data_IF_724192965892
#
_entry.id   IF_724192965892
#
_cell.length_a   1.000
_cell.length_b   1.000
_cell.length_c   1.000
_cell.angle_alpha   90.00
_cell.angle_beta   90.00
_cell.angle_gamma   90.00
#
_symmetry.space_group_name_H-M   'P 1'
#
loop_
_entity.id
_entity.type
_entity.pdbx_description
1 polymer ?
#
# COMPACT_ATOMS: atom_id res chain seq x y z
N UNK A 1 51.08 46.53 -40.42
CA UNK A 1 49.73 46.60 -40.82
C UNK A 1 49.04 45.05 -40.15
N UNK A 2 47.97 45.41 -39.30
CA UNK A 2 47.39 44.72 -38.80
C UNK A 2 45.70 44.26 -39.67
N UNK A 3 46.15 42.73 -40.03
CA UNK A 3 45.04 42.62 -40.92
C UNK A 3 43.93 41.84 -40.31
N UNK A 4 42.53 42.10 -40.48
CA UNK A 4 41.41 41.78 -40.06
C UNK A 4 41.04 40.16 -40.60
N UNK A 5 40.56 39.48 -40.07
CA UNK A 5 40.58 38.10 -40.11
C UNK A 5 39.43 37.58 -39.80
N UNK A 6 37.79 36.80 -40.17
CA UNK A 6 37.33 36.17 -39.82
C UNK A 6 37.63 35.40 -38.30
N UNK A 7 36.72 35.45 -37.15
CA UNK A 7 36.42 34.66 -36.20
C UNK A 7 35.63 34.25 -36.36
N UNK A 8 34.83 32.85 -36.06
CA UNK A 8 33.53 32.76 -36.09
C UNK A 8 33.69 31.97 -34.65
N UNK A 9 32.60 32.61 -34.23
CA UNK A 9 32.54 32.25 -32.04
C UNK A 9 31.01 31.48 -32.43
N UNK A 10 31.26 30.36 -31.56
CA UNK A 10 29.85 29.43 -31.41
C UNK A 10 29.97 29.37 -29.80
N UNK A 11 28.66 29.73 -29.58
CA UNK A 11 28.93 29.83 -27.67
C UNK A 11 27.26 29.16 -27.78
N UNK A 12 27.38 27.95 -26.95
CA UNK A 12 26.65 26.73 -26.66
C UNK A 12 25.69 26.97 -27.60
N UNK A 13 26.24 26.45 -28.99
CA UNK A 13 25.69 26.23 -30.27
C UNK A 13 25.40 27.91 -31.25
N UNK A 14 25.31 28.58 -30.83
CA UNK A 14 24.88 30.02 -31.39
C UNK A 14 25.76 30.24 -31.94
N UNK A 15 25.93 30.49 -33.62
CA UNK A 15 27.23 30.81 -34.24
C UNK A 15 27.05 32.82 -34.53
N UNK A 16 28.34 33.24 -34.46
CA UNK A 16 28.40 34.33 -34.80
C UNK A 16 29.95 34.76 -35.59
N UNK A 17 29.47 35.43 -36.42
CA UNK A 17 31.39 36.22 -36.82
C UNK A 17 31.47 37.49 -36.59
N UNK A 18 32.95 37.64 -36.00
CA UNK A 18 33.25 38.90 -35.60
C UNK A 18 34.81 39.05 -36.80
N UNK A 19 35.32 40.36 -36.59
CA UNK A 19 36.25 40.11 -37.25
C UNK A 19 37.40 41.14 -36.49
N UNK A 20 38.57 39.83 -36.13
CA UNK A 20 39.72 40.37 -35.16
C UNK A 20 41.18 40.65 -35.70
N UNK A 21 41.87 41.87 -35.45
CA UNK A 21 43.27 41.63 -35.54
C UNK A 21 43.91 40.71 -35.01
N UNK A 22 43.49 40.40 -33.75
CA UNK A 22 44.17 39.43 -32.62
C UNK A 22 45.07 37.82 -33.70
N UNK A 23 46.29 37.70 -33.35
CA UNK A 23 46.48 36.75 -33.90
C UNK A 23 46.35 35.44 -32.76
N UNK A 24 45.78 35.62 -31.93
CA UNK A 24 45.64 34.54 -30.57
C UNK A 24 44.70 34.43 -30.01
N UNK A 25 43.66 33.47 -29.71
CA UNK A 25 42.42 33.30 -28.93
C UNK A 25 42.30 34.21 -27.99
N UNK A 26 42.77 34.49 -27.14
CA UNK A 26 42.67 35.12 -26.13
C UNK A 26 42.62 36.84 -26.18
N UNK A 27 43.70 36.98 -27.00
CA UNK A 27 43.33 38.56 -27.83
C UNK A 27 42.39 38.63 -28.47
N UNK A 28 41.78 37.53 -29.27
CA UNK A 28 40.68 37.94 -29.89
C UNK A 28 39.21 37.92 -29.01
N UNK A 29 39.63 37.41 -28.12
CA UNK A 29 38.13 37.02 -27.00
C UNK A 29 38.45 38.11 -26.81
N UNK A 30 39.33 39.08 -26.23
CA UNK A 30 39.50 40.57 -25.24
C UNK A 30 39.14 41.34 -26.50
N UNK A 31 39.63 41.36 -27.88
CA UNK A 31 38.93 42.31 -28.49
C UNK A 31 37.24 42.39 -29.06
N UNK A 32 36.89 41.37 -28.71
CA UNK A 32 35.55 41.00 -28.71
C UNK A 32 34.49 41.55 -27.65
N UNK A 33 35.16 41.32 -26.38
CA UNK A 33 34.78 41.98 -24.97
C UNK A 33 34.73 41.13 -24.41
N UNK A 34 35.19 39.78 -24.84
CA UNK A 34 33.95 38.63 -24.10
C UNK A 34 35.19 37.41 -23.85
N UNK A 35 35.43 37.55 -22.53
CA UNK A 35 36.53 36.61 -22.12
C UNK A 35 36.42 35.16 -21.45
N UNK A 36 35.00 34.60 -21.57
CA UNK A 36 34.27 33.38 -21.31
C UNK A 36 35.41 32.79 -20.17
N UNK A 37 35.28 33.06 -18.88
CA UNK A 37 36.26 32.51 -18.03
C UNK A 37 35.49 31.36 -17.40
N UNK A 38 36.19 30.62 -17.67
CA UNK A 38 36.01 29.05 -17.08
C UNK A 38 35.16 28.38 -17.84
N UNK A 39 34.54 28.75 -18.82
CA UNK A 39 33.96 28.13 -20.20
C UNK A 39 35.14 27.13 -20.56
N UNK A 40 34.65 26.13 -21.35
CA UNK A 40 35.70 24.86 -22.24
C UNK A 40 35.47 25.61 -23.71
N UNK A 41 37.03 25.36 -24.09
CA UNK A 41 37.31 26.43 -25.63
C UNK A 41 37.49 24.82 -26.35
N UNK A 42 36.98 24.52 -27.56
CA UNK A 42 37.32 24.02 -28.26
C UNK A 42 38.89 24.12 -29.00
N UNK A 43 39.99 24.95 -28.34
CA UNK A 43 41.01 25.35 -28.99
C UNK A 43 41.47 26.29 -27.74
N UNK A 44 42.83 26.12 -27.41
CA UNK A 44 44.02 26.90 -26.18
C UNK A 44 43.85 28.19 -26.55
N UNK A 45 43.99 28.85 -25.40
CA UNK A 45 43.63 30.28 -25.14
C UNK A 45 45.20 30.99 -26.39
N UNK A 46 46.11 30.26 -25.50
CA UNK A 46 47.23 30.84 -26.64
C UNK A 46 47.38 29.91 -28.12
N UNK A 47 46.24 29.72 -27.98
CA UNK A 47 46.65 29.37 -29.92
C UNK A 47 46.25 30.10 -30.68
N UNK A 48 47.25 30.34 -32.29
CA UNK A 48 47.43 30.74 -33.15
C UNK A 48 46.31 30.72 -34.08
N UNK A 49 45.63 32.35 -34.63
CA UNK A 49 44.16 32.15 -35.32
C UNK A 49 45.33 32.68 -37.00
N UNK A 50 45.31 31.36 -37.67
CA UNK A 50 46.02 32.08 -38.96
C UNK A 50 45.10 33.32 -39.83
N UNK A 51 45.55 33.32 -41.27
CA UNK A 51 44.92 34.43 -41.88
C UNK A 51 43.49 34.15 -42.59
N UNK A 52 43.45 32.87 -42.64
CA UNK A 52 42.17 32.43 -43.04
C UNK A 52 41.03 32.87 -41.83
N UNK A 53 41.43 32.73 -40.84
CA UNK A 53 40.42 32.78 -39.39
C UNK A 53 40.41 31.42 -38.98
N UNK A 54 39.82 31.53 -37.44
CA UNK A 54 39.23 30.64 -36.86
C UNK A 54 37.83 30.23 -36.39
N UNK A 55 37.43 29.51 -36.25
CA UNK A 55 36.42 28.45 -35.40
C UNK A 55 36.73 28.53 -34.28
N UNK A 56 36.01 28.97 -33.22
CA UNK A 56 35.43 28.63 -32.06
C UNK A 56 34.57 28.54 -31.07
N UNK A 57 34.81 27.08 -31.03
CA UNK A 57 33.19 26.72 -30.34
C UNK A 57 33.82 27.18 -28.39
N UNK A 58 32.96 27.60 -27.73
CA UNK A 58 32.49 27.78 -26.35
C UNK A 58 31.47 27.02 -26.14
N UNK A 59 31.90 26.43 -24.48
CA UNK A 59 30.32 26.10 -23.64
C UNK A 59 30.70 26.74 -22.61
N UNK A 60 29.66 27.07 -22.23
CA UNK A 60 29.47 27.89 -20.82
C UNK A 60 29.17 27.14 -19.14
N UNK A 61 29.30 27.31 -18.65
CA UNK A 61 29.08 26.88 -17.30
C UNK A 61 27.90 27.27 -16.71
N UNK A 62 26.97 26.07 -16.75
CA UNK A 62 25.72 26.82 -16.32
C UNK A 62 25.38 25.68 -15.37
N UNK A 63 24.61 26.68 -14.14
CA UNK A 63 24.46 26.21 -12.65
C UNK A 63 22.66 25.45 -12.82
N UNK A 64 22.79 24.46 -12.98
CA UNK A 64 21.37 23.17 -12.52
C UNK A 64 21.13 23.05 -11.33
N UNK A 65 19.79 22.47 -11.31
CA UNK A 65 18.86 21.58 -10.37
C UNK A 65 19.28 20.55 -10.58
N UNK A 66 19.87 19.65 -10.01
CA UNK A 66 20.25 18.37 -10.52
C UNK A 66 19.51 17.36 -9.45
N UNK A 67 18.81 16.35 -9.86
CA UNK A 67 18.40 14.73 -9.07
C UNK A 67 18.95 14.01 -9.29
N UNK A 68 19.87 13.08 -9.08
CA UNK A 68 20.36 12.02 -9.19
C UNK A 68 19.72 10.88 -8.61
N UNK A 69 18.94 10.01 -9.11
CA UNK A 69 18.34 8.67 -8.77
C UNK A 69 17.11 9.30 -7.57
N UNK A 70 17.89 8.47 -6.31
CA UNK A 70 17.46 8.30 -4.88
C UNK A 70 18.18 9.82 -4.19
N UNK A 71 18.81 10.57 -4.57
CA UNK A 71 19.33 11.38 -3.87
C UNK A 71 18.38 13.38 -4.48
N UNK A 72 18.48 14.25 -3.05
CA UNK A 72 18.00 15.17 -3.08
C UNK A 72 18.54 15.79 -3.93
N UNK A 73 17.62 16.96 -4.46
CA UNK A 73 17.94 18.22 -5.24
C UNK A 73 18.72 18.66 -5.05
N UNK A 74 19.57 19.11 -6.17
CA UNK A 74 20.79 19.87 -5.57
C UNK A 74 21.47 20.73 -6.78
N UNK A 75 21.91 22.04 -6.43
CA UNK A 75 22.73 23.12 -7.48
C UNK A 75 23.82 22.13 -7.62
N UNK A 76 24.17 22.00 -9.03
CA UNK A 76 25.97 21.80 -9.69
C UNK A 76 25.96 22.62 -10.78
N UNK A 77 26.96 23.05 -11.21
CA UNK A 77 27.39 23.75 -12.48
C UNK A 77 27.89 22.57 -13.10
N UNK A 78 28.12 23.15 -14.22
CA UNK A 78 28.31 21.31 -15.07
C UNK A 78 28.47 22.74 -16.47
N UNK A 79 29.67 22.53 -17.65
CA UNK A 79 30.01 22.81 -18.81
C UNK A 79 29.57 21.96 -19.59
N UNK A 80 28.32 21.91 -19.97
CA UNK A 80 27.35 20.85 -20.72
C UNK A 80 26.27 21.93 -21.77
N UNK A 81 26.17 21.77 -22.89
CA UNK A 81 25.64 21.74 -23.88
C UNK A 81 23.81 21.13 -23.38
N UNK A 82 24.18 19.88 -23.50
CA UNK A 82 22.67 18.65 -23.81
C UNK A 82 22.95 18.17 -22.33
N UNK A 83 21.70 17.75 -22.09
CA UNK A 83 21.28 16.99 -20.85
C UNK A 83 22.24 15.45 -20.55
N UNK A 84 22.71 14.84 -21.93
CA UNK A 84 23.35 14.20 -21.63
C UNK A 84 24.91 14.18 -21.08
N UNK A 85 25.27 15.68 -21.94
CA UNK A 85 26.24 15.74 -21.48
C UNK A 85 26.94 15.99 -20.16
N UNK A 86 25.66 17.09 -19.62
CA UNK A 86 25.78 17.34 -18.11
C UNK A 86 25.62 16.36 -17.47
N UNK A 87 25.09 15.20 -17.59
CA UNK A 87 25.51 13.81 -16.72
C UNK A 87 26.81 13.33 -17.12
N UNK A 88 26.92 13.40 -17.99
CA UNK A 88 28.47 12.95 -17.99
C UNK A 88 29.51 13.85 -17.52
N UNK A 89 29.84 14.92 -17.44
CA UNK A 89 30.27 15.99 -16.74
C UNK A 89 30.06 15.42 -14.86
N UNK A 90 28.75 15.32 -15.08
CA UNK A 90 28.25 14.98 -13.13
C UNK A 90 29.50 13.73 -12.86
N UNK A 91 29.70 12.27 -13.74
CA UNK A 91 29.93 11.97 -13.84
C UNK A 91 28.85 10.20 -13.59
N UNK A 92 27.94 10.66 -14.39
CA UNK A 92 26.88 9.72 -14.66
C UNK A 92 26.66 8.86 -15.77
N UNK A 93 26.43 7.75 -16.11
CA UNK A 93 26.59 7.52 -17.50
C UNK A 93 25.09 6.77 -17.79
N UNK A 94 24.59 6.86 -18.79
CA UNK A 94 23.21 6.99 -19.27
C UNK A 94 22.85 5.41 -20.13
N UNK A 95 22.30 5.08 -18.56
CA UNK A 95 22.06 3.27 -19.19
C UNK A 95 20.94 3.29 -20.44
N UNK A 96 21.22 1.89 -20.88
CA UNK A 96 19.93 2.17 -21.81
C UNK A 96 18.79 1.71 -21.51
N UNK A 97 18.04 1.85 -20.03
CA UNK A 97 16.95 1.67 -19.48
C UNK A 97 16.56 3.04 -18.77
N UNK A 98 18.16 4.00 -18.49
CA UNK A 98 17.58 5.23 -17.68
C UNK A 98 16.70 6.23 -18.37
N UNK A 99 16.18 6.92 -17.76
CA UNK A 99 15.18 8.16 -17.82
C UNK A 99 15.23 9.21 -17.16
N UNK A 100 15.52 10.17 -17.84
CA UNK A 100 16.28 11.59 -17.46
C UNK A 100 14.57 12.47 -17.70
N UNK A 101 14.96 13.74 -17.02
CA UNK A 101 13.79 15.01 -17.56
C UNK A 101 14.39 16.20 -17.89
N UNK A 102 14.74 16.73 -18.33
CA UNK A 102 14.36 16.55 -19.64
C UNK A 102 15.21 15.67 -20.74
N UNK A 103 14.55 15.87 -22.05
CA UNK A 103 15.13 14.41 -22.35
C UNK A 103 16.52 14.42 -23.07
N UNK A 104 17.73 13.39 -23.03
CA UNK A 104 18.88 13.28 -23.35
C UNK A 104 19.47 14.44 -23.93
N UNK A 105 19.15 14.40 -25.13
CA UNK A 105 19.45 15.64 -26.06
C UNK A 105 19.20 16.83 -25.88
N UNK A 106 18.24 17.24 -25.03
CA UNK A 106 17.52 18.52 -24.48
C UNK A 106 18.73 19.42 -24.57
N UNK A 107 18.62 20.75 -25.04
CA UNK A 107 19.77 21.66 -24.44
C UNK A 107 19.45 22.36 -23.09
N UNK A 108 20.49 22.20 -22.43
CA UNK A 108 20.19 22.60 -20.78
C UNK A 108 20.09 24.71 -21.25
N UNK A 109 19.54 25.37 -20.03
CA UNK A 109 20.17 26.46 -19.94
C UNK A 109 19.92 26.59 -18.17
N UNK A 110 20.80 28.00 -17.76
CA UNK A 110 20.52 28.20 -16.44
C UNK A 110 19.49 28.17 -15.89
N UNK A 111 19.48 27.53 -14.25
CA UNK A 111 18.67 27.44 -13.32
C UNK A 111 17.72 25.67 -13.84
N UNK A 112 17.77 25.11 -14.75
CA UNK A 112 16.96 24.51 -15.25
C UNK A 112 17.28 22.94 -13.96
N UNK A 113 16.16 22.50 -14.17
CA UNK A 113 15.84 21.11 -13.50
C UNK A 113 16.03 19.62 -14.31
N UNK A 114 17.01 19.31 -13.71
CA UNK A 114 17.42 17.88 -14.13
C UNK A 114 17.18 16.94 -13.22
N UNK A 115 16.26 15.96 -13.79
CA UNK A 115 16.04 14.54 -12.93
C UNK A 115 16.57 13.31 -13.64
N UNK A 116 17.34 12.59 -12.83
CA UNK A 116 17.81 11.20 -13.70
C UNK A 116 17.16 10.45 -13.01
N UNK A 117 16.41 9.06 -13.37
CA UNK A 117 16.33 7.94 -12.75
C UNK A 117 17.17 6.72 -13.37
N UNK A 118 17.54 6.23 -12.40
CA UNK A 118 17.92 5.00 -12.64
C UNK A 118 17.51 3.98 -12.67
N UNK A 119 16.90 3.03 -14.00
CA UNK A 119 16.38 2.16 -14.45
C UNK A 119 17.01 0.71 -14.69
N UNK A 120 16.96 0.08 -13.37
CA UNK A 120 17.71 -1.41 -13.99
C UNK A 120 16.45 -2.59 -13.86
N UNK A 121 16.79 -3.47 -15.08
CA UNK A 121 15.41 -4.30 -15.38
C UNK A 121 16.60 -6.04 -14.85
N UNK A 122 16.23 -6.63 -14.05
CA UNK A 122 16.52 -7.93 -13.85
C UNK A 122 15.55 -8.84 -14.08
N UNK A 123 16.46 -10.02 -14.58
CA UNK A 123 15.35 -11.41 -14.82
C UNK A 123 16.20 -12.33 -13.34
N UNK A 124 14.99 -13.11 -12.77
CA UNK A 124 15.46 -13.26 -11.40
C UNK A 124 14.50 -14.86 -11.03
N UNK A 125 15.41 -15.82 -11.40
CA UNK A 125 15.01 -16.95 -11.34
C UNK A 125 14.75 -17.54 -9.95
N UNK A 126 13.61 -18.56 -9.35
CA UNK A 126 13.27 -18.66 -8.23
C UNK A 126 12.65 -19.93 -7.82
N UNK A 127 13.41 -20.97 -7.74
CA UNK A 127 12.70 -22.26 -7.68
C UNK A 127 12.03 -22.78 -6.91
N UNK A 128 11.03 -23.08 -6.61
CA UNK A 128 10.17 -24.11 -5.51
C UNK A 128 9.52 -22.79 -4.73
N UNK A 129 8.63 -22.10 -5.34
CA UNK A 129 8.70 -20.80 -5.08
C UNK A 129 6.95 -21.37 -4.63
N UNK A 130 6.26 -21.22 -2.94
CA UNK A 130 4.92 -21.53 -2.81
C UNK A 130 3.71 -20.68 -3.21
N UNK A 131 3.11 -21.71 -3.68
CA UNK A 131 1.65 -21.03 -4.46
C UNK A 131 0.66 -21.46 -2.81
N UNK A 132 0.25 -20.59 -2.42
CA UNK A 132 -1.33 -20.41 -1.43
C UNK A 132 -2.59 -21.28 -2.30
N UNK A 133 -2.69 -21.91 -1.38
CA UNK A 133 -4.63 -22.67 -1.44
C UNK A 133 -4.89 -21.75 -1.36
N UNK A 134 -6.45 -21.80 -1.95
CA UNK A 134 -7.87 -21.60 -1.45
C UNK A 134 -8.90 -22.02 -0.66
N UNK A 135 -9.50 -21.36 0.17
CA UNK A 135 -10.70 -22.13 0.48
C UNK A 135 -11.97 -21.88 0.29
N UNK A 136 -12.64 -23.20 -0.16
CA UNK A 136 -13.73 -23.39 -0.68
C UNK A 136 -14.56 -23.48 0.20
N UNK A 137 -15.65 -22.60 0.62
CA UNK A 137 -17.21 -22.92 1.76
C UNK A 137 -17.80 -23.75 1.11
N UNK A 138 -18.60 -24.61 1.79
CA UNK A 138 -19.65 -25.39 1.88
C UNK A 138 -20.91 -25.70 2.49
N UNK A 139 -21.70 -25.42 2.82
CA UNK A 139 -22.87 -24.89 3.17
C UNK A 139 -23.35 -26.44 3.68
N UNK A 140 -23.48 -26.30 5.27
CA UNK A 140 -24.14 -27.33 5.95
C UNK A 140 -25.04 -27.06 7.08
N UNK A 141 -26.85 -27.44 6.41
CA UNK A 141 -27.78 -27.00 7.16
C UNK A 141 -28.18 -27.66 8.60
N UNK A 142 -27.17 -28.45 8.71
CA UNK A 142 -27.26 -29.58 10.30
C UNK A 142 -26.33 -28.87 11.62
N UNK A 143 -25.33 -27.76 10.60
CA UNK A 143 -24.55 -26.95 11.67
C UNK A 143 -25.12 -25.86 11.60
N UNK A 144 -25.08 -24.91 13.27
CA UNK A 144 -25.60 -23.61 13.55
C UNK A 144 -24.61 -22.58 12.29
N UNK A 145 -25.89 -21.52 12.27
CA UNK A 145 -24.55 -20.17 11.80
C UNK A 145 -23.49 -19.98 12.60
N UNK A 146 -22.49 -19.50 12.04
CA UNK A 146 -21.31 -19.16 12.31
C UNK A 146 -20.30 -20.33 12.81
N UNK A 147 -21.07 -21.32 12.94
CA UNK A 147 -20.19 -22.79 13.47
C UNK A 147 -19.56 -22.97 11.99
N UNK A 148 -18.19 -23.83 12.19
CA UNK A 148 -17.30 -23.42 10.96
C UNK A 148 -16.26 -25.24 11.21
N UNK A 149 -16.11 -25.71 10.10
CA UNK A 149 -15.30 -27.64 10.43
C UNK A 149 -15.29 -27.80 8.95
N UNK A 150 -13.27 -28.14 8.67
CA UNK A 150 -12.71 -28.33 8.33
C UNK A 150 -12.97 -29.36 7.87
N UNK A 151 -13.52 -30.22 6.46
CA UNK A 151 -13.44 -30.91 6.00
C UNK A 151 -11.94 -31.79 5.46
N UNK A 152 -11.59 -30.80 4.65
CA UNK A 152 -10.00 -31.43 3.95
C UNK A 152 -9.38 -29.81 4.14
N UNK A 153 -8.00 -30.34 4.98
CA UNK A 153 -7.52 -29.00 4.97
C UNK A 153 -6.55 -28.90 3.81
N UNK A 154 -6.34 -27.87 3.52
CA UNK A 154 -5.35 -26.90 2.37
C UNK A 154 -4.09 -27.47 2.42
N UNK A 155 -3.82 -27.77 1.46
CA UNK A 155 -2.30 -28.03 0.91
C UNK A 155 -1.20 -26.77 -0.44
N UNK A 156 -0.20 -26.05 0.02
CA UNK A 156 0.35 -25.49 -0.61
C UNK A 156 0.95 -26.03 -1.70
N UNK A 157 0.55 -25.31 -2.94
CA UNK A 157 1.18 -25.41 -4.26
C UNK A 157 2.93 -25.09 -4.26
N UNK A 158 3.60 -25.74 -5.43
CA UNK A 158 4.47 -25.08 -5.85
C UNK A 158 5.13 -24.72 -7.20
N UNK A 159 5.61 -23.53 -7.43
CA UNK A 159 6.32 -23.28 -8.75
C UNK A 159 7.57 -23.10 -9.13
N UNK A 160 7.99 -23.83 -10.77
CA UNK A 160 9.52 -22.36 -10.38
C UNK A 160 8.89 -21.65 -11.39
N UNK A 161 9.28 -20.13 -10.72
CA UNK A 161 9.23 -18.74 -11.69
C UNK A 161 10.29 -18.22 -12.23
N UNK A 162 10.25 -17.46 -13.35
CA UNK A 162 11.04 -16.50 -13.56
C UNK A 162 10.11 -15.24 -13.55
N UNK A 163 10.80 -14.38 -12.58
CA UNK A 163 10.23 -12.62 -13.01
C UNK A 163 11.06 -11.86 -13.80
N UNK A 164 10.63 -10.85 -14.33
CA UNK A 164 11.05 -9.30 -14.73
C UNK A 164 11.05 -8.41 -13.61
N UNK A 165 11.89 -8.23 -12.77
CA UNK A 165 12.35 -6.81 -11.43
C UNK A 165 12.71 -6.01 -12.45
N UNK A 166 11.35 -4.88 -12.20
CA UNK A 166 12.35 -3.55 -12.61
C UNK A 166 12.67 -2.77 -11.45
N UNK A 167 14.05 -2.44 -11.34
CA UNK A 167 14.16 -1.79 -9.97
C UNK A 167 14.32 0.39 -10.87
N UNK A 168 13.79 0.88 -9.97
CA UNK A 168 13.92 2.37 -10.40
C UNK A 168 14.29 3.04 -8.78
N UNK A 169 15.87 3.81 -9.35
CA UNK A 169 16.40 4.42 -8.18
C UNK A 169 16.97 3.50 -7.00
N UNK A 170 17.00 2.33 -7.44
CA UNK A 170 17.34 1.03 -6.13
C UNK A 170 16.19 0.17 -5.79
N UNK A 171 15.34 0.98 -5.81
CA UNK A 171 13.85 0.01 -5.08
C UNK A 171 13.16 -0.15 -6.88
N UNK A 172 12.23 -1.51 -5.95
CA UNK A 172 11.11 -2.54 -6.71
C UNK A 172 10.54 -1.79 -7.05
N UNK A 173 10.23 -1.09 -8.83
CA UNK A 173 8.77 -0.69 -9.21
C UNK A 173 8.11 -1.57 -9.44
N UNK A 174 8.48 -2.60 -10.01
CA UNK A 174 7.28 -3.49 -10.78
C UNK A 174 8.10 -5.08 -11.08
N UNK A 175 7.40 -5.85 -10.07
CA UNK A 175 7.60 -7.40 -10.27
C UNK A 175 6.60 -8.06 -10.85
N UNK A 176 6.60 -8.59 -12.24
CA UNK A 176 6.02 -9.27 -13.09
C UNK A 176 6.66 -10.83 -13.45
N UNK A 177 5.46 -11.66 -13.52
CA UNK A 177 5.77 -13.16 -13.80
C UNK A 177 5.77 -13.18 -15.24
N UNK A 178 7.12 -13.48 -15.90
CA UNK A 178 7.41 -13.95 -17.42
C UNK A 178 7.46 -15.22 -17.75
N UNK A 179 7.94 -16.49 -16.93
CA UNK A 179 7.57 -17.60 -17.05
C UNK A 179 7.45 -18.05 -15.69
N UNK A 180 6.88 -19.75 -15.89
CA UNK A 180 6.34 -19.93 -14.36
C UNK A 180 6.17 -21.34 -15.58
N UNK A 181 6.56 -22.28 -14.00
CA UNK A 181 6.17 -23.88 -14.55
C UNK A 181 6.12 -24.35 -13.10
N UNK A 182 4.56 -25.28 -12.72
CA UNK A 182 3.97 -24.98 -12.23
C UNK A 182 4.42 -26.78 -11.76
N UNK A 183 5.05 -27.55 -10.53
CA UNK A 183 5.46 -28.41 -9.55
C UNK A 183 4.54 -29.35 -9.22
N UNK A 184 3.69 -28.74 -8.32
CA UNK A 184 2.70 -29.10 -7.15
C UNK A 184 1.30 -28.09 -7.61
N UNK A 185 0.02 -28.49 -8.12
CA UNK A 185 -0.71 -27.64 -7.66
C UNK A 185 -1.29 -27.48 -6.53
N UNK A 186 -1.80 -26.01 -5.65
CA UNK A 186 -2.55 -26.23 -4.38
C UNK A 186 -3.80 -27.03 -4.89
N UNK A 187 -3.73 -27.63 -3.26
CA UNK A 187 -5.21 -28.18 -2.87
C UNK A 187 -5.89 -27.32 -1.98
N UNK A 188 -7.38 -27.14 -2.72
CA UNK A 188 -7.94 -25.63 -1.69
C UNK A 188 -8.60 -26.44 -0.30
N UNK A 189 -8.89 -26.16 0.55
CA UNK A 189 -9.52 -26.01 2.00
C UNK A 189 -10.64 -26.31 1.89
N UNK A 190 -11.83 -27.67 2.05
CA UNK A 190 -12.54 -27.24 2.52
C UNK A 190 -13.23 -27.26 3.59
N UNK A 191 -14.22 -25.85 4.14
CA UNK A 191 -14.54 -25.96 5.13
C UNK A 191 -15.96 -26.15 5.03
N UNK A 192 -16.22 -26.46 5.33
CA UNK A 192 -17.94 -26.75 6.13
C UNK A 192 -18.67 -25.34 7.05
N UNK A 193 -19.63 -24.43 5.96
CA UNK A 193 -20.23 -23.24 7.20
C UNK A 193 -21.32 -23.91 7.34
N UNK A 194 -22.31 -23.94 9.01
CA UNK A 194 -23.28 -23.70 9.34
C UNK A 194 -24.47 -22.70 8.48
N UNK A 195 -25.35 -23.51 8.51
CA UNK A 195 -26.63 -22.36 7.55
C UNK A 195 -27.67 -22.58 8.29
N UNK A 196 -27.44 -23.46 9.43
CA UNK A 196 -28.94 -23.60 10.26
C UNK A 196 -29.07 -22.28 11.27
N UNK A 197 -30.13 -21.24 11.28
CA UNK A 197 -30.68 -20.59 11.62
C UNK A 197 -30.94 -21.04 12.90
N UNK A 198 -30.14 -19.95 14.33
CA UNK A 198 -30.62 -20.33 15.91
C UNK A 198 -31.51 -19.37 16.22
N UNK A 199 -32.61 -19.65 16.51
CA UNK A 199 -33.89 -18.90 16.92
C UNK A 199 -33.03 -18.06 18.18
N UNK A 200 -32.78 -16.72 17.64
CA UNK A 200 -32.18 -15.58 18.63
C UNK A 200 -33.47 -14.88 19.11
N UNK A 201 -34.41 -15.11 19.50
CA UNK A 201 -35.71 -14.40 20.51
C UNK A 201 -34.89 -13.08 20.72
N UNK A 202 -35.06 -12.28 20.31
CA UNK A 202 -34.84 -10.54 20.11
C UNK A 202 -35.40 -9.88 21.22
N UNK A 203 -34.78 -10.05 22.42
CA UNK A 203 -35.26 -9.75 23.97
C UNK A 203 -34.78 -8.58 24.48
N UNK A 204 -34.15 -7.41 23.16
CA UNK A 204 -33.78 -6.44 23.51
C UNK A 204 -34.15 -4.97 23.77
N UNK A 205 -35.62 -5.20 23.70
CA UNK A 205 -36.45 -4.20 24.29
C UNK A 205 -36.90 -4.35 25.29
N UNK A 206 -36.73 -3.74 26.25
CA UNK A 206 -36.62 -3.75 28.51
C UNK A 206 -38.10 -3.56 28.52
N UNK A 207 -39.19 -3.97 27.83
CA UNK A 207 -40.43 -3.63 27.95
C UNK A 207 -41.21 -5.31 27.63
N UNK A 208 -40.25 -6.40 27.66
CA UNK A 208 -40.61 -7.73 27.83
C UNK A 208 -41.71 -8.40 28.42
N UNK A 209 -43.17 -9.05 28.96
CA UNK A 209 -43.44 -9.85 29.72
C UNK A 209 -42.54 -10.34 30.30
N UNK A 210 -41.28 -10.85 29.95
CA UNK A 210 -40.39 -11.39 30.92
C UNK A 210 -39.55 -10.18 31.93
N UNK A 211 -39.94 -9.12 31.31
CA UNK A 211 -39.67 -8.27 32.28
C UNK A 211 -40.29 -7.65 33.32
N UNK A 212 -41.75 -7.54 33.05
CA UNK A 212 -43.00 -7.31 33.92
C UNK A 212 -42.96 -8.71 35.10
N UNK A 213 -42.59 -9.73 34.84
CA UNK A 213 -42.56 -11.02 35.58
C UNK A 213 -41.92 -11.10 36.33
N UNK A 214 -40.15 -10.37 35.70
CA UNK A 214 -39.54 -10.38 36.87
C UNK A 214 -39.41 -9.59 37.83
N UNK A 215 -40.09 -8.20 37.06
CA UNK A 215 -40.33 -7.36 38.56
C UNK A 215 -40.96 -7.66 39.15
N UNK A 216 -42.44 -8.31 38.79
CA UNK A 216 -42.76 -8.58 40.35
C UNK A 216 -42.35 -10.19 40.83
N UNK A 217 -41.72 -11.03 40.17
CA UNK A 217 -41.31 -11.79 40.89
C UNK A 217 -39.95 -11.63 41.57
N UNK A 218 -38.95 -10.57 41.32
CA UNK A 218 -37.36 -10.62 41.87
C UNK A 218 -37.54 -8.65 42.10
N UNK A 219 -38.34 -8.11 42.07
CA UNK A 219 -38.16 -6.79 41.61
C UNK A 219 -37.00 -6.42 40.94
N UNK A 220 -37.01 -6.76 39.70
CA UNK A 220 -36.24 -6.85 38.49
C UNK A 220 -35.31 -7.31 38.05
N UNK A 221 -34.48 -7.64 39.91
CA UNK A 221 -33.14 -8.04 40.21
C UNK A 221 -32.86 -9.56 39.12
N UNK A 222 -32.16 -9.62 38.35
CA UNK A 222 -31.68 -11.08 37.28
C UNK A 222 -31.22 -11.60 38.08
N UNK A 223 -30.16 -11.26 38.75
CA UNK A 223 -28.86 -11.43 39.71
C UNK A 223 -28.96 -12.15 41.20
N UNK A 224 -30.44 -12.14 41.72
CA UNK A 224 -30.93 -12.33 42.68
C UNK A 224 -30.86 -13.44 43.16
N UNK A 225 -30.62 -13.78 44.50
CA UNK A 225 -30.20 -15.02 45.46
C UNK A 225 -30.36 -14.89 47.07
N UNK A 226 -31.24 -15.24 47.51
CA UNK A 226 -31.97 -14.91 48.57
C UNK A 226 -31.65 -15.58 49.74
N UNK A 227 -31.53 -17.13 49.18
CA UNK A 227 -31.66 -18.50 49.90
C UNK A 227 -32.51 -18.88 50.03
N UNK A 228 -33.70 -18.57 49.53
CA UNK A 228 -35.00 -19.48 49.63
C UNK A 228 -35.24 -20.20 48.72
N UNK A 229 -34.17 -20.91 48.13
CA UNK A 229 -34.05 -21.93 47.38
C UNK A 229 -34.71 -21.53 45.65
N UNK A 230 -34.95 -20.82 45.12
CA UNK A 230 -34.97 -20.03 43.65
C UNK A 230 -34.51 -18.88 43.29
N UNK A 231 -33.63 -18.98 42.35
CA UNK A 231 -32.96 -18.21 41.92
C UNK A 231 -33.15 -16.91 40.48
N UNK A 232 -32.50 -16.07 40.08
CA UNK A 232 -32.16 -15.18 39.15
C UNK A 232 -33.64 -14.17 38.97
N UNK A 233 -34.01 -13.68 37.81
CA UNK A 233 -35.16 -12.62 37.80
C UNK A 233 -35.89 -12.89 37.66
N UNK A 234 -36.19 -14.50 37.27
CA UNK A 234 -37.62 -15.20 37.06
C UNK A 234 -37.60 -16.05 38.56
N UNK A 235 -37.41 -15.84 39.00
CA UNK A 235 -37.09 -16.95 40.65
C UNK A 235 -37.46 -18.51 39.99
N UNK A 236 -35.96 -19.24 38.95
CA UNK A 236 -36.33 -20.56 39.01
C UNK A 236 -35.69 -21.45 40.23
N UNK A 237 -35.84 -22.23 39.90
CA UNK A 237 -35.48 -23.76 40.95
C UNK A 237 -34.33 -24.02 39.96
N UNK A 238 -33.26 -24.65 40.62
CA UNK A 238 -32.29 -25.02 40.08
C UNK A 238 -32.32 -26.62 39.17
N UNK A 239 -33.55 -27.56 39.95
CA UNK A 239 -33.97 -28.61 39.42
C UNK A 239 -34.59 -28.02 37.50
N UNK A 240 -35.74 -27.19 38.03
CA UNK A 240 -35.80 -26.83 36.56
C UNK A 240 -35.01 -25.47 35.24
N UNK A 241 -34.62 -25.25 35.98
CA UNK A 241 -33.28 -24.66 35.31
C UNK A 241 -32.54 -25.60 34.18
N UNK A 242 -31.37 -26.63 34.89
CA UNK A 242 -30.82 -27.94 34.44
C UNK A 242 -31.82 -28.18 33.31
N UNK A 243 -33.54 -28.83 33.82
CA UNK A 243 -33.87 -29.57 33.12
C UNK A 243 -34.12 -29.07 31.38
N UNK A 244 -34.22 -27.75 31.63
CA UNK A 244 -34.68 -27.03 30.05
C UNK A 244 -33.55 -25.95 29.64
N UNK A 245 -32.41 -26.64 30.22
CA UNK A 245 -31.09 -26.17 29.46
C UNK A 245 -30.08 -25.30 30.01
N UNK A 246 -30.36 -24.59 31.16
CA UNK A 246 -29.67 -24.21 31.75
C UNK A 246 -28.02 -24.51 32.63
N UNK A 247 -27.07 -23.66 32.13
CA UNK A 247 -25.70 -24.66 33.09
C UNK A 247 -25.64 -23.02 33.99
N UNK A 248 -25.08 -23.86 35.13
CA UNK A 248 -24.75 -22.86 36.17
C UNK A 248 -26.01 -23.01 37.03
N UNK A 249 -25.96 -21.31 37.81
CA UNK A 249 -27.07 -21.36 38.65
C UNK A 249 -27.85 -20.01 38.03
N UNK A 250 -29.14 -19.92 37.30
CA UNK A 250 -29.87 -19.02 37.05
C UNK A 250 -29.27 -17.20 37.44
N UNK A 251 -29.55 -17.58 38.77
CA UNK A 251 -28.16 -16.15 39.32
C UNK A 251 -27.27 -15.47 38.88
N UNK A 252 -26.70 -16.50 38.34
CA UNK A 252 -25.21 -16.24 37.39
C UNK A 252 -25.37 -16.01 36.02
N UNK A 253 -26.28 -16.16 35.42
CA UNK A 253 -26.82 -16.34 34.00
C UNK A 253 -27.19 -14.82 33.28
N UNK A 254 -27.08 -14.43 32.27
CA UNK A 254 -27.01 -13.26 31.72
C UNK A 254 -28.97 -12.82 31.92
N UNK A 255 -29.52 -12.42 32.23
CA UNK A 255 -30.84 -11.56 31.46
C UNK A 255 -31.56 -12.17 30.44
N UNK A 256 -30.82 -12.72 29.18
CA UNK A 256 -31.32 -12.73 28.36
C UNK A 256 -31.29 -14.33 28.10
N UNK A 257 -30.18 -15.16 28.97
CA UNK A 257 -30.32 -16.34 28.70
C UNK A 257 -31.38 -17.03 29.79
N UNK A 258 -31.38 -16.10 30.95
CA UNK A 258 -32.61 -16.61 31.93
C UNK A 258 -34.19 -16.67 30.86
N UNK A 259 -34.20 -15.45 30.08
CA UNK A 259 -35.59 -15.42 29.05
C UNK A 259 -35.33 -16.58 28.08
N UNK A 260 -34.66 -17.01 27.76
CA UNK A 260 -33.87 -17.79 26.61
C UNK A 260 -34.80 -19.48 27.25
N UNK A 261 -34.45 -19.89 28.45
CA UNK A 261 -34.94 -20.72 29.07
C UNK A 261 -36.35 -20.56 29.81
N UNK A 262 -36.25 -19.67 30.12
CA UNK A 262 -38.24 -19.61 30.48
C UNK A 262 -38.82 -19.27 29.09
N UNK A 263 -38.64 -18.96 27.86
CA UNK A 263 -39.27 -19.06 26.76
C UNK A 263 -39.84 -20.67 26.76
N UNK A 264 -39.13 -21.78 26.47
CA UNK A 264 -38.18 -22.84 26.39
C UNK A 264 -39.04 -23.77 27.57
N UNK A 265 -39.10 -22.78 28.89
CA UNK A 265 -40.45 -23.79 29.70
C UNK A 265 -41.70 -23.59 29.67
N UNK A 266 -42.31 -21.79 29.07
CA UNK A 266 -43.49 -21.48 29.23
C UNK A 266 -44.31 -22.59 27.89
N UNK A 267 -43.41 -22.21 26.86
CA UNK A 267 -44.25 -22.97 26.16
C UNK A 267 -44.11 -24.87 25.74
N UNK A 268 -43.34 -25.50 26.40
CA UNK A 268 -43.36 -26.73 27.03
C UNK A 268 -44.54 -26.75 27.97
N UNK A 269 -45.12 -25.68 28.92
CA UNK A 269 -46.03 -25.96 29.90
C UNK A 269 -47.58 -25.25 29.29
N UNK A 270 -47.58 -24.78 27.91
CA UNK A 270 -48.54 -24.30 27.10
C UNK A 270 -48.90 -22.77 27.55
N UNK A 271 -48.02 -22.04 28.77
CA UNK A 271 -48.65 -20.86 28.70
C UNK A 271 -48.01 -20.45 30.41
N UNK A 272 -47.86 -18.96 31.23
CA UNK A 272 -47.08 -18.59 32.01
C UNK A 272 -47.45 -19.48 33.54
N UNK A 273 -47.74 -20.80 33.65
CA UNK A 273 -48.12 -21.28 34.87
C UNK A 273 -47.15 -21.44 35.78
N UNK A 274 -45.99 -21.32 35.32
CA UNK A 274 -44.85 -21.49 36.23
C UNK A 274 -45.07 -20.58 37.31
N UNK A 275 -45.24 -19.27 36.91
CA UNK A 275 -45.19 -18.09 37.72
C UNK A 275 -46.88 -17.33 38.09
N UNK A 276 -47.30 -18.75 38.60
CA UNK A 276 -48.75 -18.47 39.10
C UNK A 276 -49.71 -16.94 39.27
N UNK A 277 -48.52 -16.77 40.35
CA UNK A 277 -49.12 -15.77 41.14
C UNK A 277 -48.40 -14.06 40.21
N UNK A 278 -47.57 -13.83 39.67
CA UNK A 278 -47.55 -13.37 39.05
C UNK A 278 -48.20 -13.22 37.47
N UNK A 279 -48.18 -13.94 37.09
CA UNK A 279 -48.62 -14.53 35.68
C UNK A 279 -50.33 -13.81 35.99
N UNK A 280 -51.09 -14.07 36.93
CA UNK A 280 -52.17 -14.08 37.54
C UNK A 280 -52.64 -11.79 37.48
N UNK A 281 -51.94 -11.61 38.28
CA UNK A 281 -51.29 -10.74 38.36
C UNK A 281 -51.08 -9.26 36.94
N UNK A 282 -50.52 -10.19 35.90
CA UNK A 282 -50.56 -9.34 34.68
C UNK A 282 -51.22 -9.68 33.67
N UNK A 283 -52.41 -10.77 34.00
CA UNK A 283 -53.26 -11.37 33.02
C UNK A 283 -53.04 -12.07 32.47
N UNK A 284 -51.74 -12.68 32.30
CA UNK A 284 -51.23 -13.81 31.40
C UNK A 284 -52.13 -15.00 31.06
N UNK A 285 -51.68 -15.92 30.18
CA UNK A 285 -52.74 -17.02 29.91
C UNK A 285 -51.73 -18.22 30.85
N UNK A 286 -52.11 -18.58 31.49
CA UNK A 286 -51.69 -20.01 32.55
C UNK A 286 -51.73 -21.00 31.85
#
# INVERSE_FOLDING_TARGET
VEFARPFELSVDGESQTYWVTATTVSRALDEIGRAYRGSELSASRGGSIDREGMALEVVTPKTIKVKLGAEKLAKRTVTALTVEDALEDLGVDLGKHDETKPAPTQEIEDGDTLVFTDVRVVKKYVAGETVDFGTVEQEDGSMYEGETSVVRAGEAGSRNVTYRIVYRNGEVSVRKVVKQTVLSKPVDEIVKVGTKEQAVANFAGGSTVWDQLAQCESGGNWAINTGNGYYGGLQFSLGTWQAYGGSGGPSSASRETQIAIATKLRDATGGYGSWPGCAAKLGLPT
#
